data_IF_425514727976
#
_entry.id   IF_425514727976
#
_cell.length_a   1.000
_cell.length_b   1.000
_cell.length_c   1.000
_cell.angle_alpha   90.00
_cell.angle_beta   90.00
_cell.angle_gamma   90.00
#
_symmetry.space_group_name_H-M   'P 1'
#
loop_
_entity.id
_entity.type
_entity.pdbx_description
1 polymer ?
#
# COMPACT_ATOMS: atom_id res chain seq x y z
N UNK A 1 -13.16 -20.73 -3.26
CA UNK A 1 -11.62 -20.69 -3.08
C UNK A 1 -10.89 -21.86 -1.87
N UNK A 2 -11.27 -22.81 -2.11
CA UNK A 2 -10.76 -23.92 -1.35
C UNK A 2 -9.49 -25.05 -2.33
N UNK A 3 -8.46 -23.90 -2.49
CA UNK A 3 -6.84 -24.36 -2.99
C UNK A 3 -6.07 -24.81 -1.75
N UNK A 4 -6.45 -25.62 -0.43
CA UNK A 4 -5.43 -25.83 0.52
C UNK A 4 -5.95 -27.48 0.28
N UNK A 5 -4.92 -28.23 -0.11
CA UNK A 5 -4.59 -29.66 0.25
C UNK A 5 -4.20 -30.15 1.31
N UNK A 6 -4.37 -29.11 2.36
CA UNK A 6 -4.05 -29.90 4.19
C UNK A 6 -5.14 -30.37 4.60
N UNK A 7 -6.65 -29.90 4.13
CA UNK A 7 -7.88 -30.77 4.79
C UNK A 7 -7.40 -32.16 4.02
N UNK A 8 -7.33 -32.47 2.90
CA UNK A 8 -7.46 -33.72 2.35
C UNK A 8 -6.21 -34.60 2.54
N UNK A 9 -5.45 -33.96 3.64
CA UNK A 9 -3.97 -34.73 3.77
C UNK A 9 -4.86 -35.42 5.14
N UNK A 10 -5.51 -35.15 6.66
CA UNK A 10 -6.14 -35.70 7.20
C UNK A 10 -7.46 -36.91 7.00
N UNK A 11 -7.56 -36.86 6.40
CA UNK A 11 -8.92 -38.15 5.57
C UNK A 11 -9.40 -37.94 4.78
N UNK A 12 -9.41 -39.63 4.16
CA UNK A 12 -9.54 -40.27 2.70
C UNK A 12 -11.08 -40.16 2.30
N UNK A 13 -11.83 -39.70 3.39
CA UNK A 13 -13.46 -38.86 3.13
C UNK A 13 -14.13 -37.97 3.60
N UNK A 14 -14.42 -37.09 2.49
CA UNK A 14 -14.76 -35.44 2.83
C UNK A 14 -15.96 -35.15 2.33
N UNK A 15 -16.57 -34.67 3.40
CA UNK A 15 -18.38 -34.38 3.01
C UNK A 15 -18.31 -32.88 2.47
N UNK A 16 -18.22 -32.32 1.45
CA UNK A 16 -18.64 -30.84 0.92
C UNK A 16 -19.32 -30.26 1.11
N UNK A 17 -19.56 -29.35 2.00
CA UNK A 17 -20.66 -28.04 2.14
C UNK A 17 -20.88 -26.98 1.44
N UNK A 18 -21.96 -26.93 0.78
CA UNK A 18 -21.59 -25.69 0.05
C UNK A 18 -22.61 -24.89 0.60
N UNK A 19 -22.17 -23.71 0.90
CA UNK A 19 -22.21 -22.49 1.84
C UNK A 19 -23.15 -21.23 0.79
N UNK A 20 -24.59 -20.87 0.42
CA UNK A 20 -24.52 -19.69 -0.08
C UNK A 20 -24.96 -18.21 0.82
N UNK A 21 -24.69 -17.63 0.80
CA UNK A 21 -25.06 -15.77 1.60
C UNK A 21 -25.91 -14.94 0.99
N UNK A 22 -26.82 -15.27 0.75
CA UNK A 22 -27.84 -13.71 0.23
C UNK A 22 -28.46 -12.54 0.88
N UNK A 23 -28.43 -11.32 0.68
CA UNK A 23 -28.95 -9.78 1.59
C UNK A 23 -29.92 -9.45 0.66
N UNK A 24 -30.99 -9.14 0.99
CA UNK A 24 -31.69 -8.94 -0.42
C UNK A 24 -31.70 -6.89 -1.10
N UNK A 25 -30.72 -6.34 -0.01
CA UNK A 25 -30.55 -5.13 -0.28
C UNK A 25 -29.12 -4.59 -0.51
N UNK A 26 -28.14 -5.71 -0.22
CA UNK A 26 -26.68 -5.32 0.03
C UNK A 26 -25.72 -6.68 -0.94
N UNK A 27 -24.51 -5.97 -1.48
CA UNK A 27 -23.67 -7.14 -1.82
C UNK A 27 -23.21 -7.58 -0.94
N UNK A 28 -22.94 -8.76 -0.36
CA UNK A 28 -22.02 -9.57 0.47
C UNK A 28 -21.02 -9.61 0.04
N UNK A 29 -19.63 -8.95 0.74
CA UNK A 29 -18.63 -8.61 0.08
C UNK A 29 -17.80 -8.80 1.50
N UNK A 30 -17.43 -9.77 1.32
CA UNK A 30 -16.61 -11.22 2.00
C UNK A 30 -14.85 -10.39 1.96
N UNK A 31 -15.03 -9.82 0.57
CA UNK A 31 -12.95 -9.10 0.82
C UNK A 31 -13.18 -7.72 0.75
N UNK A 32 -12.59 -7.59 2.49
CA UNK A 32 -12.48 -6.09 2.30
C UNK A 32 -13.50 -5.12 3.34
N UNK A 33 -14.60 -5.14 3.42
CA UNK A 33 -15.59 -5.01 3.85
C UNK A 33 -15.31 -4.42 5.38
N UNK A 34 -15.43 -2.70 5.61
CA UNK A 34 -14.67 -2.16 6.87
C UNK A 34 -15.63 -3.00 8.19
N UNK A 35 -14.89 -2.43 9.09
CA UNK A 35 -15.73 -3.35 9.80
C UNK A 35 -17.27 -2.28 10.78
N UNK A 36 -17.15 -0.63 9.93
CA UNK A 36 -18.32 -0.17 10.23
C UNK A 36 -19.29 -0.34 8.91
N UNK A 37 -19.04 -0.62 8.04
CA UNK A 37 -20.13 -1.19 6.82
C UNK A 37 -20.43 -2.19 7.27
N UNK A 38 -19.93 -3.38 7.76
CA UNK A 38 -20.81 -4.72 8.66
C UNK A 38 -21.68 -4.15 9.91
N UNK A 39 -20.72 -3.14 10.58
CA UNK A 39 -22.30 -3.03 11.57
C UNK A 39 -22.98 -2.34 11.39
N UNK A 40 -23.02 -1.57 10.24
CA UNK A 40 -24.43 -0.67 9.42
C UNK A 40 -25.52 -2.01 9.06
N UNK A 41 -24.60 -2.81 8.22
CA UNK A 41 -25.30 -3.65 7.83
C UNK A 41 -25.63 -5.03 9.11
N UNK A 42 -25.48 -5.07 10.15
CA UNK A 42 -26.16 -5.49 11.26
C UNK A 42 -27.26 -5.00 11.85
N UNK A 43 -27.60 -3.60 11.65
CA UNK A 43 -28.56 -2.81 12.24
C UNK A 43 -29.46 -2.57 11.22
N UNK A 44 -29.10 -2.67 9.79
CA UNK A 44 -29.80 -2.05 8.73
C UNK A 44 -30.45 -2.91 8.00
N UNK A 45 -29.71 -4.34 8.22
CA UNK A 45 -30.42 -5.78 6.94
C UNK A 45 -31.03 -6.68 8.23
N UNK A 46 -32.28 -6.64 8.27
CA UNK A 46 -32.81 -7.50 8.98
C UNK A 46 -32.51 -9.06 8.71
N UNK A 47 -32.57 -9.31 7.48
CA UNK A 47 -32.86 -10.45 6.94
C UNK A 47 -31.23 -10.80 6.10
N UNK A 48 -31.02 -11.81 6.85
CA UNK A 48 -29.32 -12.45 6.31
C UNK A 48 -29.82 -13.98 5.65
N UNK A 49 -29.92 -14.39 4.74
CA UNK A 49 -30.83 -15.89 4.33
C UNK A 49 -29.42 -16.83 4.16
N UNK A 50 -29.08 -17.81 4.94
CA UNK A 50 -28.14 -18.46 4.96
C UNK A 50 -28.54 -19.78 4.32
N UNK A 51 -28.28 -20.33 2.82
CA UNK A 51 -28.73 -21.55 1.94
C UNK A 51 -28.08 -22.62 2.37
N UNK A 52 -27.72 -23.49 2.95
CA UNK A 52 -26.39 -24.51 3.02
C UNK A 52 -26.88 -25.92 2.50
N UNK A 53 -26.20 -26.55 1.32
CA UNK A 53 -26.09 -27.57 1.03
C UNK A 53 -25.33 -28.82 1.09
N UNK A 54 -25.91 -29.80 1.86
CA UNK A 54 -24.90 -30.60 1.99
C UNK A 54 -24.52 -31.57 0.73
N UNK A 55 -23.54 -31.82 -0.04
CA UNK A 55 -23.14 -32.21 -0.93
C UNK A 55 -22.72 -33.81 -0.54
N UNK A 56 -22.59 -34.85 -1.64
CA UNK A 56 -22.56 -36.57 -1.47
C UNK A 56 -21.45 -36.22 -0.55
N UNK A 57 -20.65 -37.31 0.36
CA UNK A 57 -19.80 -37.88 0.68
C UNK A 57 -18.54 -37.91 -0.81
N UNK A 58 -17.88 -37.83 -0.81
CA UNK A 58 -17.07 -37.94 -1.65
C UNK A 58 -15.05 -38.37 -0.94
N UNK A 59 -15.19 -40.09 -1.95
CA UNK A 59 -13.99 -40.80 -1.57
C UNK A 59 -12.95 -40.60 -2.12
N UNK A 60 -11.63 -40.81 -1.88
CA UNK A 60 -10.31 -40.68 -2.26
C UNK A 60 -10.16 -42.09 -3.28
N UNK A 61 -9.88 -41.73 -4.46
CA UNK A 61 -9.97 -43.37 -5.08
C UNK A 61 -8.13 -43.40 -5.21
N UNK A 62 -8.06 -44.89 -4.92
CA UNK A 62 -6.65 -45.70 -4.80
C UNK A 62 -6.02 -45.31 -5.85
N UNK A 63 -6.27 -44.42 -6.95
CA UNK A 63 -5.17 -44.06 -8.02
C UNK A 63 -4.98 -42.70 -7.90
N UNK A 64 -5.64 -41.63 -7.33
CA UNK A 64 -5.61 -40.57 -7.32
C UNK A 64 -4.66 -40.30 -6.11
N UNK A 65 -4.03 -38.98 -6.68
CA UNK A 65 -3.46 -38.03 -5.90
C UNK A 65 -4.13 -37.15 -4.90
N UNK A 66 -3.20 -36.63 -3.69
CA UNK A 66 -4.07 -35.79 -2.95
C UNK A 66 -4.63 -34.50 -3.08
N UNK A 67 -3.77 -34.07 -4.24
CA UNK A 67 -3.96 -32.46 -5.14
C UNK A 67 -4.53 -32.97 -6.00
N UNK A 68 -4.93 -34.02 -6.50
CA UNK A 68 -6.40 -34.39 -7.76
C UNK A 68 -7.65 -34.66 -7.51
N UNK A 69 -7.44 -35.32 -6.19
CA UNK A 69 -8.78 -35.69 -4.71
C UNK A 69 -9.13 -34.14 -4.52
N UNK A 70 -8.17 -33.10 -4.11
CA UNK A 70 -8.36 -31.99 -3.35
C UNK A 70 -9.32 -30.83 -5.26
N UNK A 71 -8.78 -31.15 -6.01
CA UNK A 71 -8.93 -30.57 -7.33
C UNK A 71 -10.50 -30.87 -7.72
N UNK A 72 -10.94 -32.31 -7.59
CA UNK A 72 -11.88 -32.84 -7.84
C UNK A 72 -13.27 -32.55 -7.10
N UNK A 73 -12.94 -32.15 -5.63
CA UNK A 73 -13.97 -31.67 -4.48
C UNK A 73 -14.34 -30.21 -4.76
N UNK A 74 -13.04 -29.68 -5.23
CA UNK A 74 -13.42 -28.45 -5.90
C UNK A 74 -13.89 -28.47 -7.03
N UNK A 75 -13.62 -28.91 -8.03
CA UNK A 75 -14.92 -28.45 -8.89
C UNK A 75 -16.43 -28.84 -8.80
N UNK A 76 -16.47 -29.89 -8.24
CA UNK A 76 -17.75 -30.54 -7.61
C UNK A 76 -18.61 -29.26 -6.77
N UNK A 77 -17.56 -29.02 -6.02
CA UNK A 77 -18.25 -27.66 -4.79
C UNK A 77 -18.72 -26.10 -6.08
N UNK A 78 -17.54 -25.61 -7.23
CA UNK A 78 -17.59 -24.69 -8.14
C UNK A 78 -18.55 -25.60 -8.60
N UNK A 79 -19.08 -26.31 -10.02
CA UNK A 79 -20.13 -26.43 -10.08
C UNK A 79 -21.61 -25.92 -9.55
N UNK A 80 -21.50 -26.92 -8.02
CA UNK A 80 -22.58 -26.73 -7.18
C UNK A 80 -23.01 -25.41 -7.11
N UNK A 81 -22.18 -24.13 -6.62
CA UNK A 81 -22.03 -23.03 -6.43
C UNK A 81 -22.21 -21.97 -7.77
N UNK A 82 -21.76 -22.63 -9.15
CA UNK A 82 -22.09 -21.90 -10.04
C UNK A 82 -20.79 -20.81 -10.43
N UNK A 83 -20.31 -21.21 -9.94
CA UNK A 83 -18.40 -20.58 -9.94
C UNK A 83 -17.78 -21.56 -10.83
N UNK A 84 -16.56 -20.74 -11.24
CA UNK A 84 -15.71 -21.42 -12.06
C UNK A 84 -14.59 -21.94 -10.94
N UNK A 85 -13.92 -23.12 -11.28
CA UNK A 85 -12.92 -23.56 -10.48
C UNK A 85 -11.36 -22.98 -11.16
N UNK A 86 -10.99 -21.61 -9.80
CA UNK A 86 -9.61 -21.04 -9.69
C UNK A 86 -8.48 -21.93 -8.89
N UNK A 87 -7.34 -21.53 -9.17
CA UNK A 87 -6.27 -22.27 -8.66
C UNK A 87 -5.70 -20.88 -7.55
N UNK A 88 -6.73 -20.27 -7.48
CA UNK A 88 -5.93 -18.76 -6.39
C UNK A 88 -6.08 -19.49 -4.81
N UNK A 89 -4.82 -19.16 -4.59
CA UNK A 89 -4.52 -19.61 -2.75
C UNK A 89 -5.24 -18.66 -2.43
N UNK A 90 -6.08 -18.73 -0.74
CA UNK A 90 -5.72 -17.93 -0.23
C UNK A 90 -5.00 -16.82 0.21
N UNK A 91 -3.84 -17.20 0.03
CA UNK A 91 -2.25 -16.39 0.12
C UNK A 91 -2.54 -15.34 -1.48
N UNK A 92 -2.45 -15.51 -2.49
CA UNK A 92 -2.95 -14.91 -3.69
C UNK A 92 -3.91 -13.97 -3.72
N UNK A 93 -5.04 -14.22 -2.38
CA UNK A 93 -6.55 -13.19 -2.31
C UNK A 93 -6.01 -12.22 -1.61
N UNK A 94 -5.19 -12.49 -0.19
CA UNK A 94 -4.61 -11.60 0.61
C UNK A 94 -4.03 -10.38 0.01
N UNK A 95 -2.48 -10.91 -1.06
CA UNK A 95 -2.06 -10.03 -1.48
C UNK A 95 -2.45 -9.20 -2.76
N UNK A 96 -3.76 -9.70 -3.31
CA UNK A 96 -4.78 -8.93 -3.88
C UNK A 96 -5.10 -8.13 -3.53
N UNK A 97 -5.71 -8.22 -2.38
CA UNK A 97 -6.64 -7.25 -1.43
C UNK A 97 -5.81 -6.44 -0.77
N UNK A 98 -4.20 -6.75 -0.73
CA UNK A 98 -3.24 -5.46 -0.06
C UNK A 98 -2.47 -4.74 -1.36
N UNK A 99 -2.45 -5.17 -2.77
CA UNK A 99 -2.43 -4.21 -3.93
C UNK A 99 -3.26 -3.62 -3.87
N UNK A 100 -4.83 -4.06 -3.59
CA UNK A 100 -6.44 -3.29 -3.83
C UNK A 100 -6.33 -1.76 -2.68
N UNK A 101 -5.37 -2.16 -1.73
CA UNK A 101 -5.42 -1.21 -0.55
C UNK A 101 -4.07 -0.30 -0.83
N UNK A 102 -2.91 -0.31 -1.62
CA UNK A 102 -1.93 0.20 -1.73
C UNK A 102 -2.07 1.17 -2.99
N UNK A 103 -2.79 0.75 -4.47
CA UNK A 103 -3.37 0.91 -5.26
C UNK A 103 -4.57 0.49 -5.71
N UNK A 104 -5.97 1.53 -5.53
CA UNK A 104 -6.99 1.16 -5.81
C UNK A 104 -7.01 1.93 -7.72
N UNK A 105 -7.71 0.66 -8.00
CA UNK A 105 -7.82 0.94 -9.56
C UNK A 105 -8.13 2.19 -9.88
N UNK A 106 -6.97 3.47 -10.22
CA UNK A 106 -7.34 4.16 -11.38
C UNK A 106 -8.22 4.00 -12.26
N UNK A 107 -9.49 4.49 -11.75
CA UNK A 107 -10.77 4.09 -12.84
C UNK A 107 -10.59 3.77 -13.95
N UNK A 108 -10.07 2.66 -14.93
CA UNK A 108 -10.06 2.52 -15.77
C UNK A 108 -11.34 3.17 -17.13
N UNK A 109 -10.94 3.82 -17.63
CA UNK A 109 -12.39 4.96 -18.50
C UNK A 109 -12.70 3.13 -19.46
N UNK A 110 -13.94 3.12 -19.48
CA UNK A 110 -14.98 2.65 -20.05
C UNK A 110 -14.36 2.46 -21.84
N UNK A 111 -14.51 1.30 -22.23
CA UNK A 111 -14.25 1.07 -23.32
C UNK A 111 -15.37 1.97 -24.89
N UNK A 112 -14.75 2.94 -25.26
CA UNK A 112 -15.80 3.82 -26.12
C UNK A 112 -16.79 2.93 -27.11
N UNK A 113 -18.21 3.27 -26.56
CA UNK A 113 -19.29 2.82 -26.80
C UNK A 113 -19.71 3.62 -28.52
N UNK A 114 -19.66 2.28 -29.54
CA UNK A 114 -19.82 3.36 -30.98
C UNK A 114 -20.94 4.18 -31.21
N UNK A 115 -20.72 5.09 -31.49
CA UNK A 115 -21.65 6.24 -31.89
C UNK A 115 -22.78 6.03 -33.19
N UNK A 116 -23.69 6.71 -32.82
CA UNK A 116 -23.79 7.41 -33.74
C UNK A 116 -24.06 8.68 -33.80
N UNK A 117 -24.22 9.55 -34.37
CA UNK A 117 -24.45 11.09 -34.84
C UNK A 117 -25.92 11.71 -34.67
N UNK A 118 -25.81 12.82 -33.67
CA UNK A 118 -27.29 13.57 -33.69
C UNK A 118 -26.44 14.87 -32.97
N UNK A 119 -26.32 15.87 -33.37
CA UNK A 119 -25.48 17.04 -33.33
C UNK A 119 -26.60 17.88 -31.92
N UNK A 120 -25.54 18.69 -31.00
CA UNK A 120 -25.87 20.09 -30.30
C UNK A 120 -24.61 20.27 -29.30
N UNK A 121 -24.28 21.43 -29.41
CA UNK A 121 -22.87 22.12 -28.86
C UNK A 121 -23.10 22.83 -27.31
N UNK A 122 -22.48 22.68 -26.76
CA UNK A 122 -22.09 23.11 -25.39
C UNK A 122 -22.65 22.98 -24.31
N UNK A 123 -21.85 22.46 -23.07
CA UNK A 123 -21.58 22.96 -21.84
C UNK A 123 -20.60 22.06 -21.49
N UNK A 124 -19.08 21.51 -21.45
CA UNK A 124 -18.61 21.03 -20.94
C UNK A 124 -18.25 21.81 -19.66
N UNK A 125 -18.59 20.92 -18.09
CA UNK A 125 -18.25 21.52 -16.82
C UNK A 125 -18.90 20.53 -15.72
N UNK A 126 -18.25 19.12 -15.92
CA UNK A 126 -17.95 18.85 -14.36
C UNK A 126 -17.41 17.74 -14.19
N UNK A 127 -16.21 17.71 -14.99
CA UNK A 127 -14.79 16.93 -14.81
C UNK A 127 -13.87 17.43 -13.88
N UNK A 128 -14.15 18.32 -13.36
CA UNK A 128 -13.49 19.10 -12.48
C UNK A 128 -13.55 18.57 -10.80
N UNK A 129 -14.50 18.31 -10.46
CA UNK A 129 -15.10 18.67 -9.40
C UNK A 129 -14.15 17.15 -8.39
N UNK A 130 -14.37 16.07 -8.79
CA UNK A 130 -13.70 15.04 -7.88
C UNK A 130 -11.79 14.92 -8.15
N UNK A 131 -11.39 15.30 -8.71
CA UNK A 131 -9.83 16.09 -8.93
C UNK A 131 -9.70 17.20 -8.06
N UNK A 132 -10.32 18.36 -8.20
CA UNK A 132 -10.33 19.46 -7.38
C UNK A 132 -10.47 18.48 -5.44
N UNK A 133 -11.40 17.79 -5.28
CA UNK A 133 -11.61 17.59 -4.17
C UNK A 133 -10.07 16.76 -3.51
N UNK A 134 -9.78 15.91 -4.27
CA UNK A 134 -8.63 15.06 -4.38
C UNK A 134 -7.51 16.09 -3.69
N UNK A 135 -6.87 16.66 -4.93
CA UNK A 135 -6.10 18.22 -4.68
C UNK A 135 -6.44 19.04 -3.23
N UNK A 136 -7.56 19.16 -3.09
CA UNK A 136 -7.56 19.63 -1.78
C UNK A 136 -6.96 19.14 -0.16
N UNK A 137 -8.09 17.78 -0.38
CA UNK A 137 -6.96 17.42 0.38
C UNK A 137 -5.46 16.78 0.80
N UNK A 138 -4.86 16.86 -0.22
CA UNK A 138 -3.84 16.54 -0.80
C UNK A 138 -2.86 18.10 -0.31
N UNK A 139 -3.71 19.15 -0.68
CA UNK A 139 -3.11 20.32 0.11
C UNK A 139 -3.15 20.55 1.67
N UNK A 140 -4.18 20.32 2.12
CA UNK A 140 -4.39 20.06 3.73
C UNK A 140 -3.45 19.25 4.21
N UNK A 141 -2.85 17.97 3.75
CA UNK A 141 -1.86 17.48 4.54
C UNK A 141 -0.54 17.99 4.57
N UNK A 142 0.17 18.84 3.04
CA UNK A 142 0.60 19.83 2.59
C UNK A 142 0.71 21.19 4.13
N UNK A 143 0.23 21.55 4.23
CA UNK A 143 -0.02 22.45 5.43
C UNK A 143 -0.03 22.08 6.37
N UNK A 144 -0.66 21.11 6.81
CA UNK A 144 -0.29 20.23 8.20
C UNK A 144 1.41 20.51 8.17
N UNK A 145 2.41 20.09 7.33
CA UNK A 145 3.46 19.90 7.91
C UNK A 145 4.51 21.48 7.78
N UNK A 146 3.57 22.26 6.54
CA UNK A 146 4.42 23.55 5.72
C UNK A 146 3.19 24.53 6.72
N UNK A 147 3.18 25.01 7.49
CA UNK A 147 1.97 26.16 8.03
C UNK A 147 2.38 27.17 7.42
N UNK A 148 3.89 27.99 7.12
CA UNK A 148 3.63 28.94 6.75
C UNK A 148 3.86 29.08 5.49
N UNK A 149 3.48 28.08 4.13
CA UNK A 149 3.19 28.26 2.80
C UNK A 149 1.70 28.68 2.90
N UNK A 150 0.90 29.58 1.70
CA UNK A 150 -0.36 29.84 1.20
C UNK A 150 -0.59 28.64 0.44
N UNK A 151 -1.84 28.49 1.06
CA UNK A 151 -2.82 27.53 0.39
C UNK A 151 -2.76 27.24 -1.46
N UNK A 152 -2.98 28.66 -2.11
CA UNK A 152 -2.69 29.31 -3.51
C UNK A 152 -1.89 28.71 -3.85
N UNK A 153 -0.74 28.48 -3.12
CA UNK A 153 0.95 28.14 -4.12
C UNK A 153 0.66 26.37 -3.76
N UNK A 154 0.28 26.13 -2.90
CA UNK A 154 0.77 24.34 -2.77
C UNK A 154 -0.10 23.66 -3.78
N UNK A 155 -1.73 24.65 -4.03
CA UNK A 155 -2.72 23.50 -4.97
C UNK A 155 -2.36 24.14 -6.29
N UNK A 156 -1.26 25.07 -6.43
CA UNK A 156 -0.88 25.40 -7.67
C UNK A 156 0.56 24.26 -8.16
N UNK A 157 1.37 24.09 -7.36
CA UNK A 157 2.33 22.91 -7.45
C UNK A 157 1.75 21.66 -7.56
N UNK A 158 0.82 21.26 -6.69
CA UNK A 158 -0.62 20.27 -7.02
C UNK A 158 -1.14 19.91 -8.30
N UNK A 159 -1.07 20.53 -9.07
CA UNK A 159 -1.61 20.79 -9.69
C UNK A 159 -1.15 20.44 -11.19
N UNK A 160 0.60 20.33 -10.70
CA UNK A 160 1.31 20.02 -11.86
C UNK A 160 1.92 18.33 -11.35
N UNK A 161 2.11 18.85 -10.22
CA UNK A 161 3.22 16.98 -9.61
C UNK A 161 2.16 16.03 -9.05
N UNK A 162 0.53 16.27 -8.69
CA UNK A 162 -0.22 15.31 -8.26
C UNK A 162 0.28 14.15 -7.14
N UNK A 163 1.16 14.95 -6.46
CA UNK A 163 1.89 14.26 -5.48
C UNK A 163 2.53 14.99 -4.29
N UNK A 164 2.04 14.52 -2.98
CA UNK A 164 2.59 15.50 -1.79
C UNK A 164 3.69 15.10 -1.36
N UNK A 165 4.44 14.20 -1.73
CA UNK A 165 6.01 14.97 -1.10
C UNK A 165 6.67 15.56 -2.16
N UNK A 166 6.58 15.27 -3.57
CA UNK A 166 6.89 16.05 -4.34
C UNK A 166 6.45 17.75 -4.65
N UNK A 167 5.59 17.70 -3.88
CA UNK A 167 5.44 19.39 -3.34
C UNK A 167 6.09 19.90 -2.34
N UNK A 168 5.73 18.94 -1.69
CA UNK A 168 6.60 19.75 0.07
C UNK A 168 7.73 19.93 -0.43
N UNK A 169 8.62 18.96 -1.39
CA UNK A 169 10.36 18.72 -1.67
C UNK A 169 10.27 20.01 -2.67
N UNK A 170 9.73 20.97 -3.54
CA UNK A 170 9.77 21.89 -4.76
C UNK A 170 9.26 23.07 -3.65
N UNK A 171 8.81 22.87 -2.44
CA UNK A 171 8.37 24.54 -1.59
C UNK A 171 10.09 24.32 -0.60
N UNK A 172 10.75 23.29 -0.37
CA UNK A 172 11.25 23.27 0.24
C UNK A 172 12.82 23.85 -0.24
N UNK A 173 12.37 23.04 -1.91
CA UNK A 173 13.78 23.85 -2.54
C UNK A 173 13.36 25.21 -3.35
N UNK A 174 12.64 26.01 -3.06
CA UNK A 174 12.13 27.75 -3.21
C UNK A 174 11.64 27.31 -4.86
N UNK A 175 11.47 25.77 -5.50
CA UNK A 175 10.93 26.58 -6.98
C UNK A 175 9.40 27.21 -6.97
N UNK A 176 8.93 26.95 -6.53
CA UNK A 176 7.54 27.90 -6.08
C UNK A 176 7.67 29.22 -5.77
N UNK A 177 7.83 30.20 -6.33
CA UNK A 177 7.97 31.20 -5.81
C UNK A 177 6.90 31.58 -5.15
N UNK A 178 6.14 32.29 -3.78
CA UNK A 178 5.46 32.00 -2.83
C UNK A 178 5.88 33.31 -2.13
N UNK A 179 5.19 34.93 -2.09
CA UNK A 179 5.31 35.56 -1.10
C UNK A 179 4.38 35.17 0.15
N UNK A 180 5.33 35.34 1.53
CA UNK A 180 4.84 35.10 2.50
C UNK A 180 4.06 35.81 2.81
N UNK A 181 2.50 35.96 3.46
CA UNK A 181 1.34 36.48 3.85
C UNK A 181 2.01 36.81 5.22
N UNK A 182 2.65 37.79 5.24
CA UNK A 182 3.17 39.20 6.50
C UNK A 182 1.76 39.11 7.78
N UNK A 183 1.67 37.99 8.14
CA UNK A 183 0.98 38.46 9.31
C UNK A 183 1.53 39.52 10.37
N UNK A 184 1.63 40.79 10.36
CA UNK A 184 1.56 41.97 11.53
C UNK A 184 1.87 41.37 12.38
N UNK A 185 3.35 41.84 13.73
CA UNK A 185 3.10 42.43 14.70
C UNK A 185 4.72 42.14 15.14
N UNK A 186 5.62 43.03 15.88
CA UNK A 186 6.85 43.39 15.94
C UNK A 186 7.59 42.15 16.89
N UNK A 187 8.86 41.72 16.92
CA UNK A 187 10.00 42.30 17.81
C UNK A 187 11.12 41.57 17.20
N UNK A 188 12.34 42.70 17.46
CA UNK A 188 13.86 43.49 17.28
C UNK A 188 14.74 42.21 17.78
N UNK A 189 15.88 41.51 16.98
CA UNK A 189 16.87 42.00 17.31
C UNK A 189 17.59 40.49 16.93
N UNK A 190 19.08 40.52 17.05
CA UNK A 190 19.88 40.39 17.33
C UNK A 190 20.78 38.52 16.91
N UNK A 191 21.62 39.24 15.31
CA UNK A 191 22.59 37.79 15.88
C UNK A 191 23.58 37.81 16.83
N UNK A 192 24.47 36.51 16.60
CA UNK A 192 25.53 36.55 16.92
C UNK A 192 26.68 35.94 16.38
N UNK A 193 27.87 36.52 16.33
CA UNK A 193 28.98 36.15 15.50
C UNK A 193 29.91 35.17 16.81
N UNK A 194 30.29 33.93 17.03
CA UNK A 194 31.19 33.85 17.31
C UNK A 194 32.67 32.84 17.32
N UNK A 195 33.59 33.49 17.11
CA UNK A 195 35.02 32.81 16.36
C UNK A 195 35.10 31.15 17.10
N UNK A 196 35.82 30.60 15.95
CA UNK A 196 36.45 29.16 16.09
C UNK A 196 37.63 29.26 17.02
N UNK A 197 37.68 28.29 17.63
CA UNK A 197 38.93 28.10 17.99
C UNK A 197 39.58 26.22 18.63
N UNK A 198 39.87 25.98 17.31
CA UNK A 198 41.07 24.75 17.91
C UNK A 198 40.94 23.30 18.69
N UNK A 199 40.75 22.03 17.97
CA UNK A 199 41.15 21.07 18.62
C UNK A 199 42.55 20.49 19.71
N UNK A 200 42.47 19.93 20.80
CA UNK A 200 43.03 18.40 20.33
C UNK A 200 42.59 16.78 20.89
N UNK A 201 42.15 16.41 20.00
CA UNK A 201 42.86 14.44 20.63
C UNK A 201 42.05 14.16 21.86
N UNK A 202 41.31 13.51 22.20
CA UNK A 202 41.68 11.71 22.22
C UNK A 202 39.89 10.75 22.26
N UNK A 203 40.64 9.54 21.97
CA UNK A 203 39.22 8.60 21.70
C UNK A 203 38.66 8.53 22.53
N UNK A 204 37.49 8.14 22.41
CA UNK A 204 36.54 6.91 22.32
C UNK A 204 34.86 7.43 21.44
N UNK A 205 34.82 5.95 21.11
CA UNK A 205 33.79 5.59 20.71
C UNK A 205 32.60 6.65 20.23
N UNK A 206 32.18 6.64 19.24
CA UNK A 206 31.42 7.50 18.32
C UNK A 206 29.99 6.90 18.58
N UNK A 207 29.16 7.31 19.59
CA UNK A 207 27.51 7.49 19.81
C UNK A 207 27.15 9.12 18.82
N UNK A 208 25.97 8.56 17.84
CA UNK A 208 25.58 9.54 16.82
C UNK A 208 25.69 11.17 16.87
N UNK A 209 26.64 11.53 16.28
CA UNK A 209 26.67 13.06 15.81
C UNK A 209 25.19 13.54 15.06
N UNK A 210 24.44 14.28 15.50
CA UNK A 210 24.09 15.31 14.50
C UNK A 210 23.32 15.10 13.36
N UNK A 211 21.96 14.84 13.17
CA UNK A 211 21.43 15.00 11.80
C UNK A 211 21.21 16.14 11.89
N UNK A 212 22.29 17.36 11.26
CA UNK A 212 21.49 18.33 10.02
C UNK A 212 21.13 17.69 8.45
N UNK A 213 20.10 17.32 8.81
CA UNK A 213 19.68 17.22 7.49
C UNK A 213 20.03 17.74 5.96
N UNK A 214 20.39 17.13 4.71
CA UNK A 214 21.33 18.23 3.72
C UNK A 214 20.15 18.72 3.31
N UNK A 215 20.17 20.31 2.90
CA UNK A 215 19.09 21.15 2.41
C UNK A 215 18.86 20.82 1.31
N UNK A 216 19.23 19.58 0.31
CA UNK A 216 18.53 19.05 -0.91
C UNK A 216 18.24 17.42 -0.83
N UNK A 217 17.14 17.07 -1.31
CA UNK A 217 16.35 15.74 -1.13
C UNK A 217 17.78 14.54 -2.13
N UNK A 218 18.48 14.76 -3.04
CA UNK A 218 19.25 14.34 -4.21
C UNK A 218 20.48 14.29 -3.14
N UNK A 219 21.14 15.00 -2.21
CA UNK A 219 22.28 15.24 -1.55
C UNK A 219 22.08 14.07 0.05
N UNK A 220 20.55 13.70 0.48
CA UNK A 220 20.01 12.85 1.39
C UNK A 220 20.08 11.61 0.92
N UNK A 221 19.18 11.59 -0.45
CA UNK A 221 19.56 10.32 -0.59
C UNK A 221 20.46 9.66 -1.14
N UNK A 222 21.44 10.44 -1.75
CA UNK A 222 22.71 9.76 -1.49
C UNK A 222 23.64 9.75 -0.47
N UNK A 223 23.66 10.63 0.82
CA UNK A 223 23.82 9.78 2.33
C UNK A 223 23.35 8.54 2.55
N UNK A 224 22.09 8.56 2.13
CA UNK A 224 21.15 7.27 2.68
C UNK A 224 21.72 5.79 1.98
N UNK A 225 22.03 6.14 0.74
CA UNK A 225 22.69 4.83 -0.31
C UNK A 225 24.06 4.67 0.44
N UNK A 226 25.21 5.96 0.98
CA UNK A 226 26.19 5.51 1.10
C UNK A 226 26.15 5.16 2.35
N UNK A 227 25.57 5.33 3.23
CA UNK A 227 24.98 4.58 4.81
C UNK A 227 25.11 3.34 4.85
N UNK A 228 23.77 2.98 4.08
CA UNK A 228 23.31 1.62 3.44
C UNK A 228 24.97 0.99 2.81
N UNK A 229 25.86 1.60 2.08
CA UNK A 229 26.60 0.52 1.42
C UNK A 229 27.65 0.46 2.55
N UNK A 230 28.09 1.24 3.20
CA UNK A 230 29.15 1.43 4.40
C UNK A 230 28.96 0.42 5.48
N UNK A 231 27.31 0.03 5.44
CA UNK A 231 26.34 -1.18 6.23
C UNK A 231 26.79 -2.40 5.92
N UNK A 232 26.27 -2.68 4.76
CA UNK A 232 26.92 -3.65 3.83
C UNK A 232 28.13 -4.24 4.03
N UNK A 233 28.87 -3.37 3.51
CA UNK A 233 30.58 -3.62 3.84
C UNK A 233 31.33 -4.18 4.63
N UNK A 234 30.53 -3.49 6.13
CA UNK A 234 31.08 -3.86 7.31
C UNK A 234 30.44 -5.05 7.73
N UNK A 235 29.27 -5.54 7.20
CA UNK A 235 28.41 -6.68 7.26
C UNK A 235 29.50 -7.69 6.52
N UNK A 236 29.83 -7.30 5.55
CA UNK A 236 30.23 -8.66 4.28
C UNK A 236 31.87 -8.76 5.21
N UNK A 237 32.38 -7.76 5.98
CA UNK A 237 33.79 -8.01 6.86
C UNK A 237 33.66 -8.51 7.60
N UNK A 238 32.76 -8.32 8.57
CA UNK A 238 32.31 -9.29 9.96
C UNK A 238 31.99 -10.82 9.51
N UNK A 239 31.33 -11.12 8.28
CA UNK A 239 31.34 -12.16 8.13
C UNK A 239 32.55 -13.27 7.76
N UNK A 240 32.92 -12.64 7.16
CA UNK A 240 34.30 -12.64 6.59
C UNK A 240 35.31 -13.65 7.60
N UNK A 241 35.82 -11.89 8.77
CA UNK A 241 36.14 -12.72 9.67
C UNK A 241 35.77 -13.47 10.56
N UNK A 242 34.16 -13.93 10.98
CA UNK A 242 33.60 -14.95 11.41
C UNK A 242 33.82 -16.49 10.87
N UNK A 243 33.71 -16.37 9.51
CA UNK A 243 33.30 -17.74 8.56
C UNK A 243 34.34 -17.78 7.75
N UNK A 244 35.24 -16.93 7.53
CA UNK A 244 36.11 -17.39 6.54
C UNK A 244 37.81 -17.84 7.47
N UNK A 245 37.44 -17.37 8.46
CA UNK A 245 39.21 -18.10 9.63
C UNK A 245 38.72 -19.14 9.81
N UNK A 246 37.48 -19.59 9.99
CA UNK A 246 37.14 -20.94 9.88
C UNK A 246 37.10 -22.48 9.40
N UNK A 247 37.39 -21.92 8.20
CA UNK A 247 37.62 -22.84 6.90
C UNK A 247 38.62 -23.10 6.45
N UNK A 248 40.19 -22.02 7.10
CA UNK A 248 41.70 -22.01 7.12
C UNK A 248 42.02 -23.28 8.17
N UNK A 249 41.19 -23.42 9.15
CA UNK A 249 42.02 -23.80 10.61
C UNK A 249 41.50 -25.51 10.32
N UNK A 250 41.57 -26.44 9.23
CA UNK A 250 40.92 -27.41 9.25
C UNK A 250 41.39 -28.26 7.80
N UNK A 251 42.81 -28.12 7.51
CA UNK A 251 43.56 -28.59 6.72
C UNK A 251 44.97 -28.74 7.52
N UNK A 252 45.14 -30.15 8.37
CA UNK A 252 46.48 -30.68 8.18
C UNK A 252 46.00 -31.27 9.55
#
# INVERSE_FOLDING_TARGET
>A
SVCSSWPFSIADTVQPLALRVWRPFVAVSVAGASWVTELLWTFFVPITVYQVRWLPSVCRRAEETREEFALRVQELLALELGVVSTCLTAADKAEHLKRLRHNPPASRPPPPLSQPAGGRPQASRSAGSTEDVRLIGMAQRVQEVLPHVPMAAIRKDLAQTNCVDATIANLLEGRVPFAPEAETEDFSAAAPSFYGTQCPSTSQIAPATGKVFARSAEVRHLSLQERKQALWDYARRRYKEKYGMAHAEGGC
#
